data_IF_926544945358
#
_entry.id   IF_926544945358
#
_cell.length_a   1.000
_cell.length_b   1.000
_cell.length_c   1.000
_cell.angle_alpha   90.00
_cell.angle_beta   90.00
_cell.angle_gamma   90.00
#
_symmetry.space_group_name_H-M   'P 1'
#
loop_
_entity.id
_entity.type
_entity.pdbx_description
1 polymer ?
#
# COMPACT_ATOMS: atom_id res chain seq x y z
N UNK A 1 -2.22 1.75 22.03
CA UNK A 1 -1.95 1.59 20.33
C UNK A 1 -0.55 0.98 20.89
N UNK A 2 -0.20 -0.23 21.01
CA UNK A 2 0.83 -0.76 21.13
C UNK A 2 2.06 -1.27 20.22
N UNK A 3 3.59 0.02 20.27
CA UNK A 3 4.44 0.32 19.27
C UNK A 3 5.41 -1.13 19.29
N UNK A 4 5.48 -2.37 19.09
CA UNK A 4 6.22 -2.88 19.31
C UNK A 4 7.61 -2.74 18.42
N UNK A 5 8.72 -2.16 19.16
CA UNK A 5 10.16 -1.85 18.76
C UNK A 5 11.42 -3.01 18.63
N UNK A 6 10.50 -3.82 17.20
CA UNK A 6 11.61 -4.08 16.96
C UNK A 6 11.23 -4.48 15.08
N UNK A 7 12.16 -4.23 13.89
CA UNK A 7 12.70 -3.09 12.89
C UNK A 7 11.95 -1.80 13.03
N UNK A 8 12.68 -0.48 12.92
CA UNK A 8 11.77 0.39 12.73
C UNK A 8 11.37 0.86 11.21
N UNK A 9 10.58 -0.33 10.04
CA UNK A 9 10.12 -0.34 9.32
C UNK A 9 8.49 -0.19 9.81
N UNK A 10 8.42 1.14 9.42
CA UNK A 10 6.49 1.18 9.71
C UNK A 10 5.82 0.23 8.65
N UNK A 11 4.59 -0.07 8.98
CA UNK A 11 4.07 -0.74 8.05
C UNK A 11 2.75 -1.12 8.52
N UNK A 12 1.56 -0.71 7.69
CA UNK A 12 0.02 -0.30 7.11
C UNK A 12 -0.65 -1.78 6.81
N UNK A 13 -1.18 -2.27 7.78
CA UNK A 13 -2.30 -3.20 7.38
C UNK A 13 -3.65 -2.39 7.05
N UNK A 14 -4.11 -2.87 5.83
CA UNK A 14 -4.91 -2.53 4.70
C UNK A 14 -6.24 -3.36 4.93
N UNK A 15 -7.43 -2.69 5.49
CA UNK A 15 -8.61 -3.77 5.43
C UNK A 15 -9.11 -3.82 4.09
N UNK A 16 -9.83 -4.52 3.15
CA UNK A 16 -10.53 -4.75 2.50
C UNK A 16 -11.72 -5.48 2.36
N UNK A 17 -12.14 -5.90 3.77
CA UNK A 17 -13.09 -6.91 3.85
C UNK A 17 -14.35 -6.85 2.80
N UNK A 18 -14.85 -5.28 2.52
CA UNK A 18 -15.83 -4.60 2.02
C UNK A 18 -15.75 -5.38 0.72
N UNK A 19 -14.30 -5.31 0.04
CA UNK A 19 -14.47 -5.55 -1.19
C UNK A 19 -14.13 -6.90 -1.80
N UNK A 20 -14.12 -8.59 -0.50
CA UNK A 20 -14.33 -9.60 -0.42
C UNK A 20 -15.66 -9.96 0.13
N UNK A 21 -16.35 -9.17 1.19
CA UNK A 21 -17.59 -9.84 1.86
C UNK A 21 -16.87 -10.77 2.85
N UNK A 22 -15.96 -10.62 3.37
CA UNK A 22 -14.78 -11.41 4.22
C UNK A 22 -14.04 -11.26 4.78
N UNK A 23 -13.11 -11.35 6.35
CA UNK A 23 -12.07 -10.64 6.60
C UNK A 23 -11.15 -11.07 5.45
N UNK A 24 -10.65 -9.55 4.75
CA UNK A 24 -9.31 -9.91 4.30
C UNK A 24 -8.46 -8.52 4.02
N UNK A 25 -7.47 -9.00 3.90
CA UNK A 25 -6.28 -7.74 4.36
C UNK A 25 -4.67 -7.71 3.54
N UNK A 26 -4.63 -6.90 3.75
CA UNK A 26 -2.79 -6.85 3.17
C UNK A 26 -1.88 -6.06 4.07
N UNK A 27 -0.90 -6.39 4.35
CA UNK A 27 0.51 -5.34 5.46
C UNK A 27 1.52 -5.18 4.01
N UNK A 28 1.24 -3.51 4.15
CA UNK A 28 2.66 -3.41 3.71
C UNK A 28 3.45 -2.83 4.28
N UNK A 29 5.09 -2.32 4.11
CA UNK A 29 5.84 -1.71 4.74
C UNK A 29 5.80 -0.04 3.98
N UNK A 30 6.81 0.63 4.95
CA UNK A 30 6.70 1.99 4.84
C UNK A 30 7.84 1.89 3.38
N UNK A 31 7.46 2.45 2.34
CA UNK A 31 8.29 3.01 1.37
C UNK A 31 9.92 3.73 1.33
N UNK A 32 11.09 3.04 1.37
CA UNK A 32 11.85 3.99 1.18
C UNK A 32 12.20 4.86 0.19
N UNK A 33 12.91 5.53 0.40
CA UNK A 33 13.13 6.76 -0.19
C UNK A 33 12.80 7.00 -1.72
N UNK A 34 13.62 6.23 -2.37
CA UNK A 34 13.69 5.66 -4.20
C UNK A 34 12.21 5.36 -4.48
N UNK A 35 11.83 4.27 -3.41
CA UNK A 35 10.54 3.79 -4.10
C UNK A 35 9.24 4.91 -3.86
N UNK A 36 9.57 6.17 -3.01
CA UNK A 36 8.54 7.27 -2.64
C UNK A 36 8.62 7.62 -4.00
N UNK A 37 9.87 7.94 -4.75
CA UNK A 37 9.90 8.41 -5.78
C UNK A 37 9.73 8.10 -7.23
N UNK A 38 9.90 6.64 -7.18
CA UNK A 38 8.97 5.93 -8.19
C UNK A 38 7.54 5.88 -8.23
N UNK A 39 7.16 5.91 -6.93
CA UNK A 39 5.37 5.95 -6.78
C UNK A 39 4.93 7.79 -7.50
N UNK A 40 6.20 8.66 -6.81
CA UNK A 40 5.78 10.10 -7.34
C UNK A 40 6.22 9.71 -9.38
N UNK A 41 7.06 9.05 -9.88
CA UNK A 41 7.47 9.28 -11.17
C UNK A 41 6.00 8.25 -11.78
N UNK A 42 5.53 7.30 -11.24
CA UNK A 42 4.46 6.39 -11.95
C UNK A 42 2.98 7.09 -11.38
N UNK A 43 2.81 8.42 -10.72
CA UNK A 43 2.11 9.16 -10.59
C UNK A 43 1.47 9.98 -11.79
N UNK A 44 3.07 10.24 -12.93
CA UNK A 44 2.65 11.04 -13.79
C UNK A 44 2.51 10.73 -15.17
N UNK A 45 2.38 9.22 -14.99
CA UNK A 45 1.85 7.91 -16.19
C UNK A 45 0.25 7.91 -16.52
N UNK A 46 0.22 7.11 -17.73
CA UNK A 46 -1.35 6.85 -17.76
C UNK A 46 -1.67 6.36 -17.39
N UNK A 47 -3.24 6.12 -16.78
CA UNK A 47 -4.06 5.06 -15.40
C UNK A 47 -3.57 3.95 -15.18
N UNK A 48 -3.33 3.78 -16.61
CA UNK A 48 -2.87 2.13 -17.02
C UNK A 48 -1.50 1.76 -16.70
N UNK A 49 -0.75 2.55 -16.81
CA UNK A 49 0.69 2.45 -16.67
C UNK A 49 0.69 2.33 -15.74
N UNK A 50 0.31 3.61 -14.65
CA UNK A 50 0.22 3.57 -13.03
C UNK A 50 0.21 2.57 -12.43
N UNK A 51 -1.37 2.19 -12.81
CA UNK A 51 -1.51 0.52 -12.02
C UNK A 51 -0.61 -0.01 -12.18
N UNK A 52 -0.07 -0.10 -13.34
CA UNK A 52 0.78 -1.56 -13.60
C UNK A 52 2.39 -1.69 -12.52
N UNK A 53 2.26 -0.32 -12.96
CA UNK A 53 4.00 0.02 -12.13
C UNK A 53 4.06 -0.42 -10.54
N UNK A 54 2.94 0.46 -10.16
CA UNK A 54 2.28 0.99 -8.70
C UNK A 54 2.40 -0.99 -8.33
N UNK A 55 1.42 -2.13 -9.21
CA UNK A 55 1.15 -2.85 -9.03
C UNK A 55 2.95 -3.76 -7.94
N UNK A 56 3.57 -3.44 -9.66
CA UNK A 56 5.29 -4.00 -9.23
C UNK A 56 5.99 -3.75 -7.93
N UNK A 57 5.81 -2.40 -7.80
CA UNK A 57 6.47 -2.08 -7.00
C UNK A 57 5.66 -2.70 -5.08
N UNK A 58 4.61 -2.49 -5.55
CA UNK A 58 3.98 -2.30 -4.03
C UNK A 58 3.83 -4.22 -3.83
N UNK A 59 4.20 -4.93 -4.97
CA UNK A 59 4.55 -6.57 -4.56
C UNK A 59 5.82 -6.89 -3.59
N UNK A 60 6.77 -5.60 -3.65
CA UNK A 60 8.43 -5.53 -2.97
C UNK A 60 7.76 -4.99 -1.76
N UNK A 61 6.57 -4.47 -0.80
CA UNK A 61 6.37 -4.06 -0.06
C UNK A 61 5.45 -4.82 1.07
N UNK A 62 4.83 -5.67 0.57
CA UNK A 62 3.94 -7.04 1.23
C UNK A 62 4.85 -7.16 1.79
N UNK A 63 4.48 -7.36 3.39
CA UNK A 63 4.99 -8.15 5.24
C UNK A 63 4.38 -9.00 5.34
N UNK A 64 2.97 -8.83 5.05
CA UNK A 64 1.68 -9.64 5.54
C UNK A 64 0.50 -9.60 5.08
N UNK A 65 -0.42 -11.02 4.92
CA UNK A 65 -2.04 -10.99 4.03
C UNK A 65 -2.23 -12.42 5.00
N UNK A 66 -3.73 -12.08 4.76
CA UNK A 66 -4.57 -13.47 5.10
C UNK A 66 -5.32 -13.79 3.72
N UNK A 67 -4.76 -13.74 2.63
CA UNK A 67 -4.90 -14.57 1.49
C UNK A 67 -4.82 -15.76 1.04
N UNK A 68 -5.18 -16.73 0.64
CA UNK A 68 -4.64 -18.45 0.86
C UNK A 68 -5.55 -18.85 -0.37
N UNK A 69 -4.82 -20.11 -0.84
CA UNK A 69 -4.90 -20.92 -1.76
C UNK A 69 -5.89 -21.98 -1.60
N UNK A 70 -6.25 -22.40 -0.16
CA UNK A 70 -6.91 -23.57 0.23
C UNK A 70 -6.86 -23.15 2.07
N UNK A 71 -7.72 -23.76 2.63
CA UNK A 71 -7.33 -23.98 4.06
C UNK A 71 -6.33 -23.78 4.85
N UNK A 72 -4.94 -24.26 4.12
CA UNK A 72 -3.51 -23.96 5.15
C UNK A 72 -2.59 -24.09 4.18
N UNK A 73 -2.79 -23.48 2.79
CA UNK A 73 -1.77 -23.02 2.22
C UNK A 73 -1.94 -21.79 1.59
N UNK A 74 -1.09 -20.74 2.39
CA UNK A 74 -1.39 -19.07 1.99
C UNK A 74 -0.32 -18.83 1.07
N UNK A 75 -0.67 -17.87 0.05
CA UNK A 75 -0.22 -17.23 -0.74
C UNK A 75 1.19 -16.58 -0.73
N UNK A 76 1.65 -16.44 -1.73
CA UNK A 76 2.95 -15.92 -1.80
C UNK A 76 2.56 -14.59 -1.84
N UNK A 77 3.27 -13.67 -1.29
CA UNK A 77 3.12 -12.30 -0.98
C UNK A 77 3.04 -11.40 -2.93
N UNK A 78 3.70 -11.44 -3.71
CA UNK A 78 3.31 -11.66 -5.10
C UNK A 78 1.67 -12.06 -5.54
N UNK A 79 1.87 -13.64 -5.23
CA UNK A 79 0.21 -13.68 -5.99
C UNK A 79 -0.93 -13.33 -4.91
N UNK A 80 -0.92 -13.11 -3.59
CA UNK A 80 -1.51 -12.22 -2.87
C UNK A 80 -2.09 -10.74 -3.56
N UNK A 81 -0.89 -10.24 -3.65
CA UNK A 81 -1.20 -9.12 -4.45
C UNK A 81 -2.02 -9.20 -5.85
N UNK A 82 -1.59 -9.80 -6.98
CA UNK A 82 -2.10 -10.35 -7.99
C UNK A 82 -3.42 -10.80 -7.66
N UNK A 83 -4.20 -11.52 -6.65
CA UNK A 83 -5.75 -11.81 -6.11
C UNK A 83 -5.85 -10.43 -5.60
N UNK A 84 -5.76 -9.57 -5.16
CA UNK A 84 -6.44 -8.56 -4.58
C UNK A 84 -7.17 -7.32 -6.02
N UNK A 85 -5.87 -7.68 -7.28
CA UNK A 85 -5.74 -6.96 -8.15
C UNK A 85 -6.98 -7.34 -9.50
N UNK A 86 -6.61 -8.49 -9.45
CA UNK A 86 -8.01 -9.01 -10.30
C UNK A 86 -9.35 -8.19 -9.48
N UNK A 87 -9.35 -7.79 -8.72
CA UNK A 87 -10.84 -6.88 -8.12
C UNK A 87 -10.21 -5.52 -8.49
N UNK A 88 -10.77 -4.75 -9.21
CA UNK A 88 -10.68 -3.57 -9.51
C UNK A 88 -10.98 -2.78 -8.23
N UNK A 89 -11.95 -2.76 -7.75
CA UNK A 89 -12.04 -1.90 -6.70
C UNK A 89 -11.73 -2.09 -5.15
N UNK A 90 -10.96 -3.18 -5.09
CA UNK A 90 -9.90 -3.71 -4.33
C UNK A 90 -8.98 -3.45 -4.79
N UNK A 91 -8.56 -3.14 -5.84
CA UNK A 91 -6.90 -2.38 -6.15
C UNK A 91 -6.77 -0.82 -6.00
N UNK A 92 -8.01 -0.02 -6.18
CA UNK A 92 -8.45 1.07 -6.07
C UNK A 92 -8.03 1.71 -4.60
N UNK A 93 -8.63 0.85 -3.55
CA UNK A 93 -8.97 0.49 -2.56
C UNK A 93 -7.39 0.55 -1.70
N UNK A 94 -6.61 0.02 -2.07
CA UNK A 94 -5.46 -0.87 -1.67
C UNK A 94 -4.73 0.12 -2.42
N UNK A 95 -4.42 0.79 -3.02
CA UNK A 95 -3.21 1.90 -4.26
C UNK A 95 -4.18 3.23 -3.38
N UNK A 96 -5.42 3.39 -3.32
CA UNK A 96 -5.37 4.55 -2.26
C UNK A 96 -5.47 4.71 -1.04
N UNK A 97 -5.45 3.95 -0.28
CA UNK A 97 -5.15 4.08 1.19
C UNK A 97 -3.90 3.73 1.61
N UNK A 98 -2.83 3.16 0.76
CA UNK A 98 -1.51 3.00 0.79
C UNK A 98 -0.90 4.42 0.49
N UNK A 99 -0.63 5.12 -0.05
CA UNK A 99 -0.25 6.00 -1.02
C UNK A 99 -0.85 7.27 -0.46
N UNK A 100 -1.91 7.35 0.35
CA UNK A 100 -2.42 8.45 1.42
C UNK A 100 -1.53 8.36 2.54
N UNK A 101 -1.26 6.65 3.26
CA UNK A 101 -0.55 6.60 4.67
C UNK A 101 0.86 7.13 4.28
N UNK A 102 1.53 6.99 3.24
CA UNK A 102 2.92 6.71 2.34
C UNK A 102 3.21 8.20 2.63
N UNK A 103 2.44 9.34 1.64
CA UNK A 103 2.76 10.44 1.63
C UNK A 103 2.19 11.26 2.59
N UNK A 104 1.64 11.15 3.77
CA UNK A 104 1.56 11.71 4.67
C UNK A 104 2.28 12.24 5.69
N UNK A 105 3.48 11.89 5.76
CA UNK A 105 4.23 12.64 6.34
C UNK A 105 4.86 14.17 5.69
N UNK A 106 4.74 13.95 4.09
CA UNK A 106 4.81 14.68 3.33
C UNK A 106 4.08 16.28 2.96
N UNK A 107 2.50 15.38 3.18
CA UNK A 107 1.33 16.19 3.00
C UNK A 107 1.56 17.68 4.38
N UNK A 108 2.04 16.71 5.76
CA UNK A 108 1.72 17.33 6.93
C UNK A 108 2.82 18.42 7.08
N UNK A 109 3.75 18.02 6.42
CA UNK A 109 5.10 19.15 6.37
C UNK A 109 4.95 20.50 5.39
N UNK A 110 4.49 20.23 3.98
CA UNK A 110 3.93 20.91 3.10
C UNK A 110 3.04 22.16 3.62
N UNK A 111 1.78 21.45 4.73
CA UNK A 111 1.03 22.62 5.26
C UNK A 111 1.52 23.31 6.58
N UNK A 112 2.50 23.16 6.86
CA UNK A 112 3.49 23.48 8.13
C UNK A 112 3.92 24.57 7.57
N UNK A 113 4.32 24.55 6.51
CA UNK A 113 4.90 25.65 5.60
C UNK A 113 4.05 26.70 5.41
N UNK A 114 2.73 26.80 5.14
CA UNK A 114 1.98 27.83 4.58
C UNK A 114 1.05 28.63 6.12
N UNK A 115 1.51 28.16 7.04
CA UNK A 115 0.59 28.73 8.39
C UNK A 115 1.80 29.54 8.88
N UNK A 116 3.15 29.61 8.24
CA UNK A 116 3.90 30.62 9.12
C UNK A 116 4.26 31.86 7.68
N UNK A 117 3.39 32.12 6.76
CA UNK A 117 3.26 33.23 6.03
C UNK A 117 2.37 34.44 5.84
N UNK A 118 1.75 34.05 6.97
CA UNK A 118 0.51 35.44 7.64
C UNK A 118 0.92 36.13 8.87
#
# INVERSE_FOLDING_TARGET
MIISKKNWILSKKIDLSEQFGEEAWITLREPNTDQVMALRELATLQEREMLAGVKDLMASLVVDHNFYADEATKLEPKAALDFVYDKPMAALELVGKYIEWAFEPFRRAGQSTSKQSL
#
